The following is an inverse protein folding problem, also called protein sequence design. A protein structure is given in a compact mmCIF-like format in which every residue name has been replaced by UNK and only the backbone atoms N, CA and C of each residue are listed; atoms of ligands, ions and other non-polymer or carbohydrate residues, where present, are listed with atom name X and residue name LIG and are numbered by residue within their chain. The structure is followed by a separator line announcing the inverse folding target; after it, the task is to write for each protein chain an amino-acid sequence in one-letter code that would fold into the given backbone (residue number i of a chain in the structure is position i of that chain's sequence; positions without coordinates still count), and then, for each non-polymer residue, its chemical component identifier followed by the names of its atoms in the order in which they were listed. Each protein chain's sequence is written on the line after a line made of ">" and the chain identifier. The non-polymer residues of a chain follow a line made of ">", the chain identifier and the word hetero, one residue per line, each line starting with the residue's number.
data_IF_894696785032
#
_entry.id   IF_894696785032
#
_cell.length_a   1.000
_cell.length_b   1.000
_cell.length_c   1.000
_cell.angle_alpha   90.00
_cell.angle_beta   90.00
_cell.angle_gamma   90.00
#
_symmetry.space_group_name_H-M   'P 1'
#
loop_
_entity.id
_entity.type
_entity.pdbx_description
1 polymer ?
#
# COMPACT_ATOMS: atom_id res chain seq x y z
N UNK A 1 38.71 45.52 48.20
CA UNK A 1 37.44 46.30 47.39
C UNK A 1 36.61 45.00 47.53
N UNK A 2 35.48 45.51 48.27
CA UNK A 2 34.18 44.38 48.15
C UNK A 2 33.76 44.46 46.52
N UNK A 3 33.68 43.05 46.36
CA UNK A 3 33.14 42.55 45.09
C UNK A 3 31.87 42.72 44.39
N UNK A 4 31.50 43.16 43.37
CA UNK A 4 30.24 44.09 42.65
C UNK A 4 29.24 42.81 42.58
N UNK A 5 28.13 42.80 43.16
CA UNK A 5 27.29 41.63 42.33
C UNK A 5 26.88 41.87 41.48
N UNK A 6 26.73 40.18 40.42
CA UNK A 6 26.74 40.65 38.77
C UNK A 6 25.47 39.79 39.01
N UNK A 7 24.30 40.74 38.24
CA UNK A 7 23.23 40.68 37.56
C UNK A 7 22.79 39.31 37.60
N UNK A 8 21.48 38.91 38.49
CA UNK A 8 20.30 37.64 37.92
C UNK A 8 20.18 38.20 36.54
N UNK A 9 20.17 36.86 35.23
CA UNK A 9 19.26 37.08 34.53
C UNK A 9 17.88 36.35 34.88
N UNK A 10 17.37 37.26 34.11
CA UNK A 10 15.80 36.86 34.00
C UNK A 10 15.31 35.63 33.60
N UNK A 11 14.42 34.82 34.44
CA UNK A 11 13.96 33.59 34.10
C UNK A 11 12.83 33.85 33.05
N UNK A 12 13.30 33.71 32.12
CA UNK A 12 12.50 33.45 30.59
C UNK A 12 11.02 32.20 30.93
N UNK A 13 10.06 32.48 31.56
CA UNK A 13 9.18 31.33 31.17
C UNK A 13 8.76 31.08 29.66
N UNK A 14 9.07 29.35 29.59
CA UNK A 14 8.53 28.90 27.91
C UNK A 14 7.31 28.87 27.72
N UNK A 15 7.14 30.25 26.90
CA UNK A 15 5.34 29.65 26.23
C UNK A 15 4.91 28.73 25.81
N UNK A 16 3.94 27.84 25.82
CA UNK A 16 3.83 26.19 25.30
C UNK A 16 3.59 26.83 23.97
N UNK A 17 4.27 26.92 22.96
CA UNK A 17 4.26 26.54 21.72
C UNK A 17 3.64 24.66 21.53
N UNK A 18 1.94 24.92 21.24
CA UNK A 18 1.14 23.47 20.81
C UNK A 18 1.70 23.64 19.39
N UNK A 19 2.24 22.82 18.91
CA UNK A 19 2.44 22.39 17.16
C UNK A 19 1.11 21.93 17.25
N UNK A 20 0.32 22.47 15.75
CA UNK A 20 -0.90 22.22 15.18
C UNK A 20 -0.77 20.13 14.72
N UNK A 21 -1.83 19.62 15.28
CA UNK A 21 -1.69 18.46 14.56
C UNK A 21 -1.88 18.55 13.20
N UNK A 22 -0.40 17.78 12.75
CA UNK A 22 -0.41 17.26 11.51
C UNK A 22 -1.46 16.67 10.53
N UNK A 23 -2.47 17.22 9.72
CA UNK A 23 -3.77 16.54 8.83
C UNK A 23 -3.24 15.90 8.23
N UNK A 24 -2.98 14.59 8.43
CA UNK A 24 -2.57 13.75 7.03
C UNK A 24 -3.82 13.47 6.15
N UNK A 25 -3.58 13.54 5.33
CA UNK A 25 -4.53 13.65 3.74
C UNK A 25 -3.74 12.19 3.60
N UNK A 26 -4.65 11.59 3.36
CA UNK A 26 -4.79 9.91 2.52
C UNK A 26 -5.60 10.09 1.54
N UNK A 27 -5.29 9.76 -0.09
CA UNK A 27 -6.02 9.45 -1.10
C UNK A 27 -6.74 7.96 -0.89
N UNK A 28 -7.84 8.12 -1.66
CA UNK A 28 -8.84 6.70 -1.67
C UNK A 28 -9.37 6.84 -3.08
N UNK A 29 -9.34 4.86 -3.09
CA UNK A 29 -10.01 4.78 -4.61
C UNK A 29 -10.88 3.45 -3.99
N UNK A 30 -12.32 3.82 -4.41
CA UNK A 30 -13.06 2.87 -4.36
C UNK A 30 -13.67 1.84 -5.39
N UNK A 31 -14.24 0.82 -5.49
CA UNK A 31 -14.31 -0.50 -6.14
C UNK A 31 -14.25 -0.15 -7.55
N UNK A 32 -15.08 0.87 -7.88
CA UNK A 32 -15.35 1.18 -9.48
C UNK A 32 -14.14 1.87 -9.84
N UNK A 33 -13.21 2.68 -9.23
CA UNK A 33 -11.52 3.25 -9.65
C UNK A 33 -11.00 2.10 -10.10
N UNK A 34 -10.88 0.65 -8.83
CA UNK A 34 -10.46 -0.15 -9.25
C UNK A 34 -10.72 -1.42 -9.57
N UNK A 35 -11.51 -1.05 -10.68
CA UNK A 35 -11.80 -2.30 -12.06
C UNK A 35 -11.20 -2.69 -12.79
N UNK A 36 -10.69 -3.76 -12.62
CA UNK A 36 -9.61 -4.12 -13.75
C UNK A 36 -8.28 -4.10 -12.88
N UNK A 37 -8.34 -3.91 -11.81
CA UNK A 37 -6.78 -3.87 -11.02
C UNK A 37 -6.40 -4.80 -11.07
N UNK A 38 -4.80 -5.26 -10.98
CA UNK A 38 -4.12 -6.21 -10.97
C UNK A 38 -3.99 -7.14 -9.27
N UNK A 39 -4.63 -7.96 -8.95
CA UNK A 39 -4.55 -8.98 -7.77
C UNK A 39 -3.72 -9.78 -7.49
N UNK A 40 -2.87 -10.23 -6.00
CA UNK A 40 -2.46 -11.24 -6.54
C UNK A 40 -3.71 -12.59 -6.86
N UNK A 41 -2.91 -13.57 -7.17
CA UNK A 41 -3.77 -14.67 -7.92
C UNK A 41 -4.39 -14.30 -8.93
N UNK A 42 -4.64 -12.92 -9.40
CA UNK A 42 -5.37 -12.37 -10.80
C UNK A 42 -4.44 -11.83 -11.63
N UNK A 43 -4.44 -13.01 -12.45
CA UNK A 43 -3.98 -13.10 -13.60
C UNK A 43 -5.33 -12.92 -14.68
N UNK A 44 -5.94 -11.66 -14.38
CA UNK A 44 -6.87 -11.25 -15.44
C UNK A 44 -7.16 -11.97 -17.25
N UNK A 45 -7.63 -13.11 -17.11
CA UNK A 45 -8.07 -14.06 -18.18
C UNK A 45 -9.61 -13.14 -17.83
N UNK A 46 -10.41 -11.96 -18.46
CA UNK A 46 -11.91 -11.43 -18.92
C UNK A 46 -12.55 -12.62 -20.13
N UNK A 47 -12.61 -14.17 -19.30
CA UNK A 47 -13.12 -15.00 -20.55
C UNK A 47 -14.76 -15.42 -19.57
N UNK A 48 -16.11 -14.86 -20.07
CA UNK A 48 -16.83 -15.14 -19.71
C UNK A 48 -17.30 -16.47 -20.41
N UNK A 49 -17.13 -17.47 -19.14
CA UNK A 49 -17.37 -19.28 -19.84
C UNK A 49 -18.90 -19.49 -19.00
N UNK A 50 -19.93 -19.09 -19.92
CA UNK A 50 -21.31 -19.41 -19.71
C UNK A 50 -21.23 -21.20 -18.85
N UNK A 51 -21.20 -21.21 -18.42
CA UNK A 51 -21.71 -23.20 -17.88
C UNK A 51 -22.85 -23.49 -17.83
N UNK A 52 -23.46 -23.57 -18.82
CA UNK A 52 -24.16 -24.58 -18.55
C UNK A 52 -24.25 -25.84 -17.65
N UNK A 53 -24.66 -26.29 -16.75
CA UNK A 53 -24.48 -27.13 -15.62
C UNK A 53 -25.53 -27.16 -15.05
N UNK A 54 -26.71 -28.29 -16.06
CA UNK A 54 -28.12 -28.70 -15.35
C UNK A 54 -27.72 -29.53 -14.29
N UNK A 55 -27.18 -29.02 -12.97
CA UNK A 55 -27.24 -30.16 -12.17
C UNK A 55 -27.38 -29.51 -10.51
N UNK A 56 -28.81 -30.38 -10.08
CA UNK A 56 -29.05 -29.94 -8.56
C UNK A 56 -27.40 -30.85 -7.33
N UNK A 57 -26.66 -30.01 -7.38
CA UNK A 57 -25.78 -30.69 -6.78
C UNK A 57 -24.52 -29.27 -6.37
N UNK A 58 -24.61 -29.48 -4.95
CA UNK A 58 -23.52 -28.37 -3.94
C UNK A 58 -21.95 -28.97 -4.83
N UNK A 59 -21.17 -28.26 -5.72
CA UNK A 59 -20.22 -28.40 -5.90
C UNK A 59 -19.39 -27.47 -5.56
N UNK A 60 -17.95 -28.04 -4.93
CA UNK A 60 -16.63 -27.03 -4.49
C UNK A 60 -16.34 -27.24 -5.74
N UNK A 61 -16.52 -26.11 -7.08
CA UNK A 61 -15.89 -25.93 -8.00
C UNK A 61 -14.17 -25.64 -7.80
N UNK A 62 -13.02 -26.41 -8.32
CA UNK A 62 -12.04 -26.36 -8.72
C UNK A 62 -11.76 -26.18 -9.77
N UNK A 63 -11.61 -24.06 -9.88
CA UNK A 63 -11.57 -23.86 -11.32
C UNK A 63 -9.74 -23.71 -11.52
N UNK A 64 -9.81 -24.55 -12.25
CA UNK A 64 -8.17 -24.71 -13.07
C UNK A 64 -8.22 -23.86 -14.22
N UNK A 65 -8.37 -22.21 -14.13
CA UNK A 65 -8.17 -20.93 -14.88
C UNK A 65 -6.95 -21.06 -15.25
N UNK A 66 -6.39 -21.47 -16.43
CA UNK A 66 -4.89 -21.53 -17.43
C UNK A 66 -5.45 -19.76 -17.85
N UNK A 67 -5.18 -19.28 -17.22
CA UNK A 67 -4.88 -17.55 -17.60
C UNK A 67 -4.03 -17.52 -18.28
N UNK A 68 -3.44 -17.02 -19.75
CA UNK A 68 -2.39 -16.45 -20.12
C UNK A 68 -2.09 -15.10 -19.35
N UNK A 69 -2.42 -14.98 -18.27
CA UNK A 69 -1.71 -13.27 -17.22
C UNK A 69 -0.20 -12.85 -17.14
N UNK A 70 0.18 -11.96 -17.75
CA UNK A 70 1.54 -11.49 -17.91
C UNK A 70 2.57 -12.00 -16.78
N UNK A 71 2.10 -12.43 -15.79
CA UNK A 71 2.79 -13.26 -14.61
C UNK A 71 3.82 -14.60 -14.80
N UNK A 72 4.09 -13.86 -16.53
CA UNK A 72 5.61 -14.93 -16.47
C UNK A 72 6.40 -14.50 -15.63
N UNK A 73 6.99 -15.70 -15.16
CA UNK A 73 7.99 -15.71 -13.89
C UNK A 73 8.27 -14.72 -12.85
N UNK A 74 7.73 -13.95 -12.80
CA UNK A 74 7.40 -12.41 -11.96
C UNK A 74 6.34 -12.57 -11.36
N UNK A 75 5.82 -12.70 -10.07
CA UNK A 75 4.29 -12.82 -9.62
C UNK A 75 4.72 -11.65 -8.40
N UNK A 76 4.80 -10.75 -8.99
CA UNK A 76 5.13 -9.43 -7.90
C UNK A 76 4.26 -9.09 -7.01
N UNK A 77 3.28 -9.11 -7.53
CA UNK A 77 2.02 -8.96 -6.90
C UNK A 77 1.61 -9.55 -5.73
N UNK A 78 1.70 -11.30 -6.01
CA UNK A 78 1.49 -11.95 -4.99
C UNK A 78 3.06 -11.88 -3.75
N UNK A 79 4.43 -11.72 -4.41
CA UNK A 79 5.36 -11.85 -3.30
C UNK A 79 4.83 -10.36 -2.48
N UNK A 80 4.55 -8.92 -2.72
CA UNK A 80 4.57 -8.00 -2.24
C UNK A 80 3.49 -7.98 -1.45
N UNK A 81 2.33 -8.85 -1.81
CA UNK A 81 1.24 -9.03 -0.69
C UNK A 81 1.47 -10.31 0.77
N UNK A 82 2.15 -10.90 0.09
CA UNK A 82 3.11 -11.76 1.23
C UNK A 82 3.84 -11.64 2.52
N UNK A 83 4.90 -11.01 1.31
CA UNK A 83 5.60 -10.09 2.35
C UNK A 83 5.06 -8.94 3.46
N UNK A 84 4.38 -8.35 3.21
CA UNK A 84 3.00 -7.42 3.81
C UNK A 84 2.77 -7.86 4.71
N UNK A 85 1.96 -9.62 4.46
CA UNK A 85 1.28 -10.15 5.67
C UNK A 85 2.12 -10.76 6.67
N UNK A 86 3.35 -11.11 5.49
CA UNK A 86 4.05 -11.45 6.72
C UNK A 86 4.59 -11.07 7.72
N UNK A 87 4.93 -9.52 7.57
CA UNK A 87 5.41 -8.37 8.93
C UNK A 87 4.57 -8.02 9.65
N UNK A 88 4.10 -8.62 10.55
CA UNK A 88 3.11 -7.79 11.95
C UNK A 88 3.38 -6.40 12.65
N UNK A 89 4.31 -5.50 11.87
CA UNK A 89 4.31 -4.23 12.06
C UNK A 89 3.60 -3.84 10.90
N UNK A 90 4.35 -3.56 9.92
CA UNK A 90 3.88 -3.50 8.90
C UNK A 90 2.37 -3.24 8.72
N UNK A 91 1.71 -5.15 9.08
CA UNK A 91 0.18 -5.25 9.66
C UNK A 91 -0.57 -4.25 10.21
N UNK A 92 -0.02 -3.96 11.28
CA UNK A 92 -0.24 -2.97 12.23
C UNK A 92 0.10 -1.48 11.69
N UNK A 93 0.48 -1.02 11.14
CA UNK A 93 0.77 0.19 10.76
C UNK A 93 -0.55 0.48 9.77
N UNK A 94 -0.29 -0.48 8.87
CA UNK A 94 -1.49 -0.36 8.21
C UNK A 94 -3.34 -0.31 8.22
N UNK A 95 -3.36 -1.16 9.55
CA UNK A 95 -4.75 -0.80 10.09
C UNK A 95 -4.66 0.15 10.99
N UNK A 96 -3.93 0.88 11.29
CA UNK A 96 -3.96 2.20 12.32
C UNK A 96 -4.19 2.95 11.31
N UNK A 97 -3.52 3.30 10.13
CA UNK A 97 -3.69 4.15 9.02
C UNK A 97 -4.89 4.13 8.58
N UNK A 98 -5.80 2.63 8.31
CA UNK A 98 -6.89 2.89 7.77
C UNK A 98 -8.27 3.27 9.22
N UNK A 99 -7.58 2.92 9.82
CA UNK A 99 -8.73 3.61 11.57
C UNK A 99 -8.72 5.57 11.63
N UNK A 100 -7.20 5.50 11.23
CA UNK A 100 -7.35 7.35 11.24
C UNK A 100 -7.81 7.81 10.29
N UNK A 101 -7.67 7.06 8.91
CA UNK A 101 -7.97 7.45 7.47
C UNK A 101 -9.51 7.35 7.28
N UNK A 102 -10.21 6.25 7.91
CA UNK A 102 -11.70 6.29 7.84
C UNK A 102 -11.92 5.56 6.56
N UNK A 103 -10.95 4.72 5.71
CA UNK A 103 -10.99 4.12 4.71
C UNK A 103 -12.18 3.24 3.88
N UNK A 104 -13.10 3.20 5.33
CA UNK A 104 -14.36 2.30 4.88
C UNK A 104 -14.28 1.33 4.05
N UNK A 105 -12.83 -0.06 4.06
CA UNK A 105 -12.97 -0.82 2.73
C UNK A 105 -12.61 -0.46 1.62
N UNK A 106 -12.56 1.04 1.41
CA UNK A 106 -11.20 1.65 0.17
C UNK A 106 -10.29 1.41 0.24
N UNK A 107 -9.23 1.37 -0.78
CA UNK A 107 -7.52 1.08 -1.09
C UNK A 107 -7.40 2.60 -0.73
N UNK A 108 -6.00 2.59 0.43
CA UNK A 108 -5.36 3.63 -0.04
C UNK A 108 -4.71 3.63 -0.81
N UNK A 109 -4.25 4.81 -1.87
CA UNK A 109 -2.76 5.04 -2.64
C UNK A 109 -1.84 5.61 -2.18
N UNK A 110 -0.98 4.73 -2.45
CA UNK A 110 0.62 4.79 -1.72
C UNK A 110 1.65 5.38 -2.40
N UNK A 111 1.17 5.21 -3.91
CA UNK A 111 2.30 5.25 -5.24
C UNK A 111 1.59 5.82 -6.23
N UNK A 112 1.60 6.25 -6.68
CA UNK A 112 1.06 6.96 -8.25
C UNK A 112 2.12 7.74 -9.53
N UNK A 113 3.09 6.85 -9.97
CA UNK A 113 4.06 8.00 -10.11
C UNK A 113 4.69 8.38 -8.91
N UNK A 114 4.53 9.14 -8.21
CA UNK A 114 5.03 9.60 -7.06
C UNK A 114 4.60 8.35 -5.78
N UNK A 115 5.38 8.47 -4.90
CA UNK A 115 4.78 8.59 -3.63
C UNK A 115 4.03 9.26 -2.96
N UNK A 116 2.75 8.95 -2.40
CA UNK A 116 2.11 9.48 -2.03
C UNK A 116 2.59 9.73 -0.34
N UNK A 117 3.15 11.06 0.08
CA UNK A 117 3.71 11.64 1.16
C UNK A 117 1.93 11.97 1.99
N UNK A 118 2.10 11.81 2.83
CA UNK A 118 0.99 12.60 3.78
C UNK A 118 1.30 13.28 5.25
N UNK A 119 1.69 14.46 5.32
CA UNK A 119 1.91 15.29 6.22
C UNK A 119 2.02 14.64 7.29
N UNK A 120 3.05 14.67 8.24
CA UNK A 120 3.47 13.82 9.50
C UNK A 120 3.02 12.65 9.89
N UNK A 121 3.44 11.98 8.24
CA UNK A 121 4.36 10.72 8.45
C UNK A 121 5.45 10.35 8.15
N UNK A 122 6.39 11.20 8.45
CA UNK A 122 7.53 11.29 8.16
C UNK A 122 8.11 10.34 9.93
N UNK A 123 8.69 9.44 9.84
CA UNK A 123 8.95 8.34 10.83
C UNK A 123 7.45 7.96 11.01
N UNK A 124 6.47 7.90 10.99
CA UNK A 124 5.19 7.31 11.74
C UNK A 124 4.22 6.89 10.26
N UNK A 125 3.50 6.01 10.61
CA UNK A 125 2.31 5.35 9.94
C UNK A 125 2.77 4.66 8.32
N UNK A 126 1.97 5.24 7.29
CA UNK A 126 2.75 4.68 6.34
C UNK A 126 4.21 4.45 5.58
N UNK A 127 5.30 5.12 6.00
CA UNK A 127 6.53 5.59 5.42
C UNK A 127 7.20 3.90 5.73
N UNK A 128 7.06 3.78 6.78
CA UNK A 128 7.24 1.46 6.99
C UNK A 128 6.80 0.99 5.59
N UNK A 129 5.67 1.03 5.31
CA UNK A 129 4.90 0.35 4.26
C UNK A 129 5.65 0.66 3.09
N UNK A 130 6.16 1.78 2.41
CA UNK A 130 6.33 2.82 1.59
C UNK A 130 8.16 1.95 1.25
N UNK A 131 8.72 2.20 2.55
CA UNK A 131 10.16 1.32 2.43
C UNK A 131 9.70 -0.01 2.13
N UNK A 132 9.31 -0.77 2.89
CA UNK A 132 8.49 -2.49 2.38
C UNK A 132 8.80 -2.66 1.54
N UNK A 133 7.51 -2.16 0.59
CA UNK A 133 7.70 -1.93 -0.62
C UNK A 133 8.40 -1.93 -1.49
N UNK A 134 9.70 -1.04 -1.12
CA UNK A 134 10.13 -0.27 -2.28
C UNK A 134 11.42 -1.84 -2.11
N UNK A 135 11.85 -1.92 -0.77
CA UNK A 135 12.78 -3.54 -0.52
C UNK A 135 12.12 -4.82 -1.31
N UNK A 136 10.91 -4.92 -1.09
CA UNK A 136 10.70 -6.46 -1.82
C UNK A 136 10.47 -5.91 -3.25
N UNK A 137 10.69 -4.81 -3.85
CA UNK A 137 11.20 -4.48 -4.85
C UNK A 137 12.30 -4.35 -5.47
N UNK A 138 12.66 -3.77 -4.59
CA UNK A 138 14.53 -3.47 -5.10
C UNK A 138 15.10 -4.76 -5.19
N UNK A 139 15.08 -5.52 -4.17
CA UNK A 139 15.96 -7.14 -4.08
C UNK A 139 14.99 -7.90 -5.06
N UNK A 140 14.11 -8.02 -5.76
CA UNK A 140 13.57 -8.58 -6.74
C UNK A 140 14.55 -8.39 -8.23
N UNK A 141 14.38 -9.69 -8.83
CA UNK A 141 14.80 -10.07 -9.95
C UNK A 141 14.94 -9.04 -11.19
N UNK A 142 15.81 -8.73 -11.80
CA UNK A 142 16.05 -7.81 -13.24
C UNK A 142 14.92 -7.36 -13.55
N UNK A 143 14.79 -8.51 -14.40
CA UNK A 143 13.50 -8.91 -15.62
C UNK A 143 12.02 -9.00 -14.90
N UNK A 144 12.03 -8.78 -13.23
CA UNK A 144 10.54 -8.71 -12.15
C UNK A 144 10.63 -7.29 -12.11
N UNK A 145 11.32 -6.41 -11.94
CA UNK A 145 11.83 -4.97 -12.11
C UNK A 145 11.32 -4.22 -13.67
N UNK A 146 11.55 -4.81 -14.39
CA UNK A 146 11.53 -4.03 -15.67
C UNK A 146 9.77 -4.81 -16.00
N UNK A 147 9.42 -5.63 -15.57
CA UNK A 147 7.92 -5.96 -15.83
C UNK A 147 7.06 -4.68 -15.78
N UNK A 148 6.49 -4.54 -17.25
CA UNK A 148 5.47 -3.14 -17.36
C UNK A 148 4.01 -3.81 -16.78
N UNK A 149 3.46 -2.91 -15.98
CA UNK A 149 1.95 -3.01 -15.34
C UNK A 149 1.10 -2.01 -15.81
N UNK A 150 0.35 -2.41 -16.17
CA UNK A 150 -1.11 -1.71 -16.98
C UNK A 150 -1.50 -1.60 -15.80
N UNK A 151 -2.81 -0.09 -15.53
CA UNK A 151 -3.51 0.24 -14.38
C UNK A 151 -3.00 0.16 -12.59
N UNK A 152 -4.06 0.20 -11.64
CA UNK A 152 -3.67 -0.12 -10.62
C UNK A 152 -3.28 -2.00 -10.17
N UNK A 153 -2.54 -1.93 -9.10
CA UNK A 153 -2.37 -2.65 -8.44
C UNK A 153 -2.65 -2.72 -7.05
N UNK A 154 -4.04 -4.00 -6.82
CA UNK A 154 -4.02 -3.92 -5.39
C UNK A 154 -3.47 -4.99 -4.45
N UNK A 155 -3.22 -4.41 -3.52
CA UNK A 155 -2.22 -5.36 -2.26
C UNK A 155 -3.43 -5.69 -1.14
N UNK A 156 -3.61 -6.83 -1.05
CA UNK A 156 -4.93 -7.49 0.01
C UNK A 156 -4.49 -7.53 1.23
N UNK A 157 -4.20 -7.30 3.04
CA UNK A 157 -3.96 -7.55 3.89
C UNK A 157 -3.72 -8.97 4.22
N UNK A 158 -5.40 -9.17 3.98
CA UNK A 158 -6.47 -10.14 4.67
C UNK A 158 -7.82 -10.76 3.85
N UNK A 159 -7.43 -12.00 3.63
CA UNK A 159 -8.96 -12.17 2.77
C UNK A 159 -9.92 -12.01 3.28
N UNK A 160 -9.94 -11.11 5.08
CA UNK A 160 -11.98 -11.18 5.14
C UNK A 160 -11.90 -9.78 4.36
N UNK A 161 -13.24 -9.65 4.37
CA UNK A 161 -14.17 -8.63 4.03
C UNK A 161 -13.85 -7.21 4.85
N UNK A 162 -13.51 -6.40 4.21
CA UNK A 162 -13.30 -4.68 4.32
C UNK A 162 -11.46 -5.06 5.05
N UNK A 163 -10.82 -5.95 5.04
CA UNK A 163 -9.28 -6.24 5.11
C UNK A 163 -8.69 -4.86 4.25
N UNK A 164 -7.41 -4.09 5.20
CA UNK A 164 -6.88 -3.37 4.50
C UNK A 164 -6.05 -3.46 3.04
N UNK A 165 -6.46 -2.32 2.16
CA UNK A 165 -5.83 -2.35 0.94
C UNK A 165 -4.79 -1.28 0.25
N UNK A 166 -3.54 -1.79 -0.31
CA UNK A 166 -3.20 -0.64 -0.81
C UNK A 166 -3.21 -0.35 -2.43
N UNK A 167 -2.95 0.57 -3.17
CA UNK A 167 -3.23 0.76 -4.49
C UNK A 167 -2.00 1.51 -4.96
N UNK A 168 -1.44 0.81 -6.20
CA UNK A 168 0.00 1.26 -6.52
C UNK A 168 -0.31 1.48 -8.22
N UNK A 169 -0.21 2.55 -8.67
CA UNK A 169 0.68 3.25 -9.62
C UNK A 169 -0.77 3.33 -10.47
N UNK A 170 -1.09 3.95 -12.25
CA UNK A 170 -2.07 4.17 -12.34
C UNK A 170 -1.45 3.94 -14.31
N UNK A 171 -2.22 4.04 -15.31
CA UNK A 171 -1.93 3.98 -16.33
C UNK A 171 -1.15 2.76 -17.06
N UNK A 172 -0.09 3.07 -17.46
CA UNK A 172 1.50 1.85 -17.97
C UNK A 172 2.77 2.64 -17.23
N UNK A 173 2.88 1.45 -16.29
CA UNK A 173 4.39 1.73 -15.33
C UNK A 173 4.65 0.75 -15.14
N UNK A 174 6.20 0.54 -14.57
CA UNK A 174 7.12 -0.79 -14.43
C UNK A 174 7.13 -1.00 -12.54
N UNK A 175 7.62 -2.25 -12.33
CA UNK A 175 7.51 -2.07 -10.88
C UNK A 175 9.59 -1.25 -10.41
N UNK A 176 9.99 -1.24 -11.11
CA UNK A 176 11.35 -0.20 -10.80
C UNK A 176 11.33 1.33 -10.24
N UNK A 177 9.73 2.23 -11.18
CA UNK A 177 9.61 3.13 -10.88
C UNK A 177 9.19 3.39 -9.38
N UNK A 178 8.36 2.45 -9.10
CA UNK A 178 8.71 2.14 -7.08
C UNK A 178 9.91 2.82 -6.52
N UNK A 179 11.30 2.69 -7.03
CA UNK A 179 12.33 2.98 -6.52
C UNK A 179 12.75 4.41 -6.70
N UNK A 180 12.24 4.96 -7.41
CA UNK A 180 12.55 6.76 -8.05
C UNK A 180 14.10 6.50 -9.07
N UNK A 181 14.12 5.61 -9.64
CA UNK A 181 15.77 5.45 -10.42
C UNK A 181 14.71 5.78 -11.87
#
# INVERSE_FOLDING_TARGET
>A
RPSRPAPRSPTVEPVPITAPTPSVSYVFLGDSALAGATTAGGGSGVGSGAGTGTGTGSGSGSGSGSGSGSGGVCNMVERLQNALRDDPRIRARLTEAYRESGARGRAIVIWNGDWVLSPGQEGKGLAGVRQAVAVVVGFSPRECKSQTVRGYVVVTLSDDPGAPKLALGTGQWRWSDLLGL
#
